data_IF_033982406425
#
_entry.id   IF_033982406425
#
_cell.length_a   1.000
_cell.length_b   1.000
_cell.length_c   1.000
_cell.angle_alpha   90.00
_cell.angle_beta   90.00
_cell.angle_gamma   90.00
#
_symmetry.space_group_name_H-M   'P 1'
#
loop_
_entity.id
_entity.type
_entity.pdbx_description
1 polymer ?
#
# COMPACT_ATOMS: atom_id res chain seq x y z
N UNK A 1 -20.85 19.67 -79.74
CA UNK A 1 -20.10 20.13 -79.03
C UNK A 1 -21.12 19.89 -77.38
N UNK A 2 -21.15 18.08 -77.15
CA UNK A 2 -21.80 18.06 -76.53
C UNK A 2 -21.37 17.38 -75.21
N UNK A 3 -20.11 17.08 -75.30
CA UNK A 3 -19.36 16.28 -73.96
C UNK A 3 -18.76 16.87 -73.27
N UNK A 4 -18.95 18.26 -72.82
CA UNK A 4 -18.79 19.03 -72.19
C UNK A 4 -19.66 19.57 -70.90
N UNK A 5 -21.10 19.28 -71.30
CA UNK A 5 -21.89 19.17 -70.21
C UNK A 5 -21.75 17.64 -69.31
N UNK A 6 -21.67 16.89 -70.06
CA UNK A 6 -21.60 15.71 -69.15
C UNK A 6 -20.60 16.20 -68.11
N UNK A 7 -19.49 15.94 -67.96
CA UNK A 7 -18.28 16.20 -67.16
C UNK A 7 -19.03 17.06 -65.49
N UNK A 8 -19.60 18.02 -65.80
CA UNK A 8 -19.89 18.61 -65.30
C UNK A 8 -21.30 18.58 -63.71
N UNK A 9 -22.50 17.49 -64.38
CA UNK A 9 -23.05 16.87 -63.98
C UNK A 9 -22.86 16.09 -62.91
N UNK A 10 -21.45 14.80 -63.37
CA UNK A 10 -21.26 13.78 -63.03
C UNK A 10 -20.32 14.26 -61.54
N UNK A 11 -19.68 15.31 -61.02
CA UNK A 11 -19.31 15.71 -60.50
C UNK A 11 -19.83 16.60 -58.94
N UNK A 12 -20.83 16.80 -59.79
CA UNK A 12 -21.94 18.13 -58.66
C UNK A 12 -22.46 17.30 -57.45
N UNK A 13 -22.59 16.43 -57.91
CA UNK A 13 -23.89 15.69 -56.16
C UNK A 13 -22.20 15.15 -55.86
N UNK A 14 -21.38 15.45 -55.98
CA UNK A 14 -19.73 15.13 -55.13
C UNK A 14 -19.44 15.87 -54.26
N UNK A 15 -19.74 17.01 -54.75
CA UNK A 15 -18.91 17.98 -54.46
C UNK A 15 -20.11 18.78 -53.37
N UNK A 16 -21.53 18.74 -53.78
CA UNK A 16 -22.14 18.61 -52.81
C UNK A 16 -21.92 18.63 -51.92
N UNK A 17 -22.08 17.59 -51.63
CA UNK A 17 -21.41 16.45 -50.27
C UNK A 17 -20.03 17.21 -48.97
N UNK A 18 -19.71 17.69 -49.79
CA UNK A 18 -18.21 18.54 -49.57
C UNK A 18 -18.36 19.75 -48.29
N UNK A 19 -17.69 19.79 -47.14
CA UNK A 19 -17.84 21.04 -46.51
C UNK A 19 -17.37 22.10 -47.37
N UNK A 20 -17.93 23.54 -46.81
CA UNK A 20 -17.81 24.52 -47.95
C UNK A 20 -16.40 25.05 -47.84
N UNK A 21 -15.56 24.55 -46.99
CA UNK A 21 -14.24 25.46 -47.18
C UNK A 21 -13.30 24.34 -47.87
N UNK A 22 -13.92 22.80 -48.06
CA UNK A 22 -12.92 22.19 -48.81
C UNK A 22 -13.33 22.26 -50.23
N UNK A 23 -14.88 22.58 -50.64
CA UNK A 23 -15.88 22.96 -52.11
C UNK A 23 -14.59 23.87 -52.76
N UNK A 24 -14.56 25.14 -52.11
CA UNK A 24 -13.42 25.88 -52.45
C UNK A 24 -11.86 25.63 -53.19
N UNK A 25 -11.32 24.28 -51.98
CA UNK A 25 -9.96 24.17 -52.34
C UNK A 25 -10.05 23.14 -53.47
N UNK A 26 -10.91 21.85 -53.46
CA UNK A 26 -11.25 21.37 -54.76
C UNK A 26 -11.57 21.91 -56.02
N UNK A 27 -12.27 23.25 -56.26
CA UNK A 27 -12.76 23.99 -57.52
C UNK A 27 -11.66 24.73 -57.33
N UNK A 28 -10.66 25.20 -57.18
CA UNK A 28 -9.28 25.84 -56.77
C UNK A 28 -8.38 25.02 -57.99
N UNK A 29 -8.36 23.76 -57.77
CA UNK A 29 -7.43 22.74 -57.87
C UNK A 29 -8.17 22.31 -59.22
N UNK A 30 -8.93 22.45 -59.40
CA UNK A 30 -9.83 21.82 -60.66
C UNK A 30 -9.76 23.09 -62.09
N UNK A 31 -9.20 24.37 -61.49
CA UNK A 31 -9.05 25.52 -62.22
C UNK A 31 -7.83 25.53 -62.37
N UNK A 32 -7.35 25.29 -61.56
CA UNK A 32 -5.58 25.34 -61.49
C UNK A 32 -4.78 24.49 -62.35
N UNK A 33 -5.25 23.24 -62.67
CA UNK A 33 -4.76 21.82 -63.17
C UNK A 33 -4.36 22.52 -64.77
N UNK A 34 -4.36 23.90 -65.32
CA UNK A 34 -4.41 23.91 -66.30
C UNK A 34 -3.08 23.60 -67.64
N UNK A 35 -1.88 23.72 -66.71
CA UNK A 35 -0.68 23.38 -67.75
C UNK A 35 -0.18 22.04 -67.23
N UNK A 36 -0.68 21.22 -66.73
CA UNK A 36 -0.31 19.78 -67.03
C UNK A 36 -1.11 18.28 -66.08
N UNK A 37 -1.80 18.43 -67.07
CA UNK A 37 -3.24 16.91 -66.63
C UNK A 37 -2.53 16.14 -66.86
N UNK A 38 -2.71 15.09 -65.88
CA UNK A 38 -1.93 14.00 -66.18
C UNK A 38 -3.13 13.40 -67.25
N UNK A 39 -1.98 12.14 -68.04
CA UNK A 39 -3.06 11.22 -69.14
C UNK A 39 -3.97 10.59 -68.35
N UNK A 40 -5.61 10.47 -68.54
CA UNK A 40 -6.52 9.24 -68.26
C UNK A 40 -5.64 7.91 -67.93
N UNK A 41 -4.36 7.28 -68.88
CA UNK A 41 -3.63 6.11 -67.95
C UNK A 41 -2.72 6.30 -66.87
N UNK A 42 -2.66 7.99 -66.79
CA UNK A 42 -1.55 8.33 -65.59
C UNK A 42 -2.02 8.19 -64.57
N UNK A 43 -3.49 9.45 -64.68
CA UNK A 43 -4.01 9.44 -63.16
C UNK A 43 -4.52 8.37 -62.41
N UNK A 44 -4.82 6.56 -62.88
CA UNK A 44 -5.38 5.33 -62.36
C UNK A 44 -3.51 4.88 -61.32
N UNK A 45 -2.64 5.08 -62.15
CA UNK A 45 -1.20 4.65 -61.56
C UNK A 45 -0.91 5.31 -60.47
N UNK A 46 -0.76 7.02 -60.15
CA UNK A 46 -0.67 7.66 -59.51
C UNK A 46 -1.38 7.65 -58.17
N UNK A 47 -2.97 7.43 -58.69
CA UNK A 47 -3.69 7.02 -57.76
C UNK A 47 -3.49 5.71 -56.71
N UNK A 48 -3.15 4.85 -57.58
CA UNK A 48 -2.62 3.57 -56.70
C UNK A 48 -1.52 3.62 -55.96
N UNK A 49 -0.36 4.10 -56.78
CA UNK A 49 0.56 4.66 -56.05
C UNK A 49 0.35 5.28 -54.48
N UNK A 50 -0.56 6.62 -54.59
CA UNK A 50 -0.23 7.17 -53.46
C UNK A 50 -0.93 6.25 -52.59
N UNK A 51 -2.18 5.23 -52.53
CA UNK A 51 -2.82 4.45 -51.92
C UNK A 51 -1.78 3.73 -51.64
N UNK A 52 -1.25 2.75 -51.60
CA UNK A 52 -0.07 1.77 -51.59
C UNK A 52 0.91 2.35 -50.56
N UNK A 53 1.32 3.87 -50.75
CA UNK A 53 2.20 4.68 -49.58
C UNK A 53 1.96 4.73 -48.76
N UNK A 54 0.16 5.25 -48.74
CA UNK A 54 -0.54 5.46 -47.79
C UNK A 54 -1.00 4.26 -46.60
N UNK A 55 -1.04 3.29 -47.45
CA UNK A 55 -1.37 1.79 -47.17
C UNK A 55 0.11 1.43 -45.55
N UNK A 56 1.27 1.33 -46.58
CA UNK A 56 2.58 1.07 -45.90
C UNK A 56 2.31 1.77 -44.69
N UNK A 57 2.09 3.45 -44.74
CA UNK A 57 2.87 4.26 -43.82
C UNK A 57 1.56 3.73 -42.64
N UNK A 58 0.88 3.55 -42.66
CA UNK A 58 -0.08 3.32 -41.61
C UNK A 58 -0.08 1.25 -41.12
N UNK A 59 0.63 1.24 -41.76
CA UNK A 59 0.65 -0.31 -41.00
C UNK A 59 1.80 -0.40 -40.89
N UNK A 60 3.02 0.69 -40.82
CA UNK A 60 3.89 0.40 -40.34
C UNK A 60 3.85 1.58 -38.69
N UNK A 61 3.32 2.80 -38.67
CA UNK A 61 2.41 3.06 -37.78
C UNK A 61 2.31 2.64 -36.43
N UNK A 62 0.64 1.35 -37.11
CA UNK A 62 0.24 0.42 -36.45
C UNK A 62 0.73 -0.28 -35.80
N UNK A 63 2.04 -1.11 -36.31
CA UNK A 63 2.92 -1.69 -35.82
C UNK A 63 3.92 -1.55 -34.93
N UNK A 64 4.34 0.09 -34.98
CA UNK A 64 4.86 0.92 -33.72
C UNK A 64 4.14 1.10 -32.65
N UNK A 65 3.02 1.49 -32.89
CA UNK A 65 2.32 1.83 -31.56
C UNK A 65 1.79 -0.01 -31.29
N UNK A 66 1.63 -1.09 -31.45
CA UNK A 66 1.12 -2.37 -31.08
C UNK A 66 2.45 -2.42 -29.78
N UNK A 67 3.51 -2.51 -30.53
CA UNK A 67 4.96 -2.43 -30.26
C UNK A 67 5.40 -1.82 -28.86
N UNK A 68 4.91 -0.53 -28.78
CA UNK A 68 4.80 0.52 -28.18
C UNK A 68 3.61 -0.07 -26.80
N UNK A 69 2.87 -0.32 -27.11
CA UNK A 69 1.42 -0.58 -26.11
C UNK A 69 1.73 -1.89 -25.09
N UNK A 70 2.28 -3.03 -26.01
CA UNK A 70 3.06 -4.31 -25.39
C UNK A 70 4.51 -3.72 -24.80
N UNK A 71 5.41 -3.02 -24.80
CA UNK A 71 6.23 -2.72 -24.17
C UNK A 71 5.88 -2.07 -22.83
N UNK A 72 4.68 -0.93 -22.63
CA UNK A 72 4.23 -0.50 -21.75
C UNK A 72 3.58 -1.33 -20.77
N UNK A 73 2.49 -2.53 -21.24
CA UNK A 73 1.64 -3.31 -20.99
C UNK A 73 3.14 -4.12 -19.57
N UNK A 74 3.98 -4.44 -20.48
CA UNK A 74 4.65 -5.45 -19.43
C UNK A 74 5.99 -4.70 -18.59
N UNK A 75 6.16 -3.45 -18.67
CA UNK A 75 6.64 -2.37 -17.66
C UNK A 75 6.09 -1.95 -16.87
N UNK A 76 4.33 -1.89 -17.01
CA UNK A 76 3.33 -1.63 -16.30
C UNK A 76 3.38 -3.09 -14.93
N UNK A 77 3.05 -3.84 -15.51
CA UNK A 77 3.14 -5.74 -14.99
C UNK A 77 4.64 -5.62 -14.19
N UNK A 78 5.27 -5.05 -14.55
CA UNK A 78 7.31 -5.30 -13.39
C UNK A 78 6.92 -4.74 -12.85
N UNK A 79 6.16 -3.65 -12.56
CA UNK A 79 6.23 -2.48 -11.42
C UNK A 79 5.31 -3.01 -10.71
N UNK A 80 3.94 -3.21 -11.13
CA UNK A 80 2.89 -3.57 -10.06
C UNK A 80 3.51 -4.76 -8.84
N UNK A 81 4.03 -5.67 -9.81
CA UNK A 81 4.68 -7.42 -8.93
C UNK A 81 5.86 -6.27 -8.22
N UNK A 82 6.77 -6.00 -8.47
CA UNK A 82 7.56 -5.45 -7.73
C UNK A 82 7.12 -4.43 -6.65
N UNK A 83 6.10 -3.63 -6.45
CA UNK A 83 5.60 -2.80 -5.75
C UNK A 83 4.87 -3.65 -4.80
N UNK A 84 4.35 -4.90 -5.22
CA UNK A 84 3.63 -5.95 -4.35
C UNK A 84 4.62 -6.59 -4.03
N UNK A 85 5.89 -7.20 -4.15
CA UNK A 85 6.85 -7.46 -3.69
C UNK A 85 7.34 -6.76 -2.32
N UNK A 86 7.64 -5.64 -2.36
CA UNK A 86 8.27 -4.44 -1.65
C UNK A 86 7.20 -4.41 -0.59
N UNK A 87 5.88 -3.84 -0.72
CA UNK A 87 5.12 -4.04 0.25
C UNK A 87 5.03 -5.16 0.92
N UNK A 88 4.96 -6.62 0.37
CA UNK A 88 5.15 -7.73 1.23
C UNK A 88 5.95 -7.77 2.30
N UNK A 89 7.63 -7.46 1.80
CA UNK A 89 8.66 -7.55 2.18
C UNK A 89 8.79 -6.47 3.54
N UNK A 90 8.31 -5.35 3.52
CA UNK A 90 7.81 -3.93 4.29
C UNK A 90 6.89 -4.71 5.71
N UNK A 91 6.14 -5.22 5.08
CA UNK A 91 5.03 -5.70 6.13
C UNK A 91 5.67 -7.36 7.15
N UNK A 92 6.31 -7.65 6.28
CA UNK A 92 6.87 -8.38 7.06
C UNK A 92 8.20 -8.45 8.13
N UNK A 93 8.62 -7.55 7.49
CA UNK A 93 9.45 -6.78 8.19
C UNK A 93 9.05 -5.81 9.67
N UNK A 94 8.21 -5.37 9.80
CA UNK A 94 7.14 -4.87 10.61
C UNK A 94 6.85 -5.84 11.72
N UNK A 95 6.68 -6.86 11.13
CA UNK A 95 5.57 -7.99 11.99
C UNK A 95 6.64 -8.26 12.96
N UNK A 96 8.06 -8.95 11.97
CA UNK A 96 9.38 -8.89 13.06
C UNK A 96 9.74 -8.29 14.40
N UNK A 97 9.81 -6.65 13.75
CA UNK A 97 9.74 -5.71 14.53
C UNK A 97 8.63 -5.54 16.03
N UNK A 98 7.76 -5.61 16.08
CA UNK A 98 6.57 -5.62 16.46
C UNK A 98 6.48 -6.83 17.44
N UNK A 99 6.60 -8.35 17.01
CA UNK A 99 7.04 -9.22 17.55
C UNK A 99 7.97 -9.11 18.69
N UNK A 100 9.20 -9.03 18.65
CA UNK A 100 10.76 -8.60 19.09
C UNK A 100 10.06 -7.02 20.54
N UNK A 101 9.47 -5.95 19.86
CA UNK A 101 9.07 -5.49 20.72
C UNK A 101 8.06 -5.78 21.87
N UNK A 102 7.17 -6.70 21.74
CA UNK A 102 6.28 -7.19 22.43
C UNK A 102 6.98 -8.57 23.45
N UNK A 103 7.77 -9.06 23.05
CA UNK A 103 8.82 -9.98 23.41
C UNK A 103 9.60 -9.37 24.73
N UNK A 104 10.25 -8.18 24.57
CA UNK A 104 11.04 -8.01 25.55
C UNK A 104 9.91 -6.76 26.35
N UNK A 105 9.07 -6.19 25.84
CA UNK A 105 8.00 -5.48 26.96
C UNK A 105 7.82 -6.90 28.12
N UNK A 106 7.44 -7.90 27.63
CA UNK A 106 6.58 -8.70 28.75
C UNK A 106 8.29 -9.82 29.57
N UNK A 107 8.84 -9.04 29.27
CA UNK A 107 10.18 -10.00 29.52
C UNK A 107 10.41 -8.87 30.46
N UNK A 108 10.78 -7.47 30.21
CA UNK A 108 10.82 -6.83 31.58
C UNK A 108 9.84 -6.41 32.23
N UNK A 109 8.45 -6.50 32.04
CA UNK A 109 7.70 -6.46 32.76
C UNK A 109 7.74 -7.35 34.02
N UNK A 110 7.50 -9.18 33.22
CA UNK A 110 8.01 -10.11 34.17
C UNK A 110 9.21 -9.62 35.66
N UNK A 111 10.02 -8.99 34.82
CA UNK A 111 11.53 -9.25 35.65
C UNK A 111 11.55 -8.35 36.66
N UNK A 112 10.54 -7.29 36.35
CA UNK A 112 10.11 -5.96 37.56
C UNK A 112 9.32 -6.73 38.29
N UNK A 113 8.25 -7.09 37.89
CA UNK A 113 7.31 -7.50 38.93
C UNK A 113 7.80 -8.83 39.69
N UNK A 114 8.21 -9.69 39.36
CA UNK A 114 9.34 -10.77 40.04
C UNK A 114 10.34 -10.36 41.63
N UNK A 115 10.69 -9.14 40.68
CA UNK A 115 11.35 -8.32 41.73
C UNK A 115 10.65 -7.49 42.46
N UNK A 116 9.49 -6.98 42.31
CA UNK A 116 8.89 -6.73 43.27
C UNK A 116 7.99 -7.26 44.40
N UNK A 117 7.64 -8.37 43.75
CA UNK A 117 7.38 -9.37 44.81
C UNK A 117 8.44 -10.01 46.15
N UNK A 118 9.52 -10.05 45.24
CA UNK A 118 10.50 -10.92 46.02
C UNK A 118 11.24 -9.69 47.29
N UNK A 119 11.05 -8.26 46.96
CA UNK A 119 11.97 -7.51 47.50
C UNK A 119 10.29 -7.22 48.86
N UNK A 120 9.20 -7.37 48.67
CA UNK A 120 7.81 -7.39 49.42
C UNK A 120 7.89 -8.26 50.31
N UNK A 121 8.02 -9.43 50.04
CA UNK A 121 8.62 -11.01 50.85
C UNK A 121 9.43 -10.55 51.82
N UNK A 122 10.56 -10.05 51.25
CA UNK A 122 11.65 -10.47 52.64
C UNK A 122 11.47 -8.81 53.42
N UNK A 123 10.73 -7.90 52.83
CA UNK A 123 10.18 -7.09 53.72
C UNK A 123 9.33 -7.52 55.12
N UNK A 124 8.12 -8.51 54.34
CA UNK A 124 7.56 -8.69 55.37
C UNK A 124 7.62 -10.38 56.06
N UNK A 125 8.83 -10.88 55.76
CA UNK A 125 9.53 -11.88 56.62
C UNK A 125 10.89 -11.08 57.64
N UNK A 126 11.17 -9.92 57.66
CA UNK A 126 11.49 -9.40 58.63
C UNK A 126 10.57 -8.81 59.87
N UNK A 127 9.46 -8.19 59.33
CA UNK A 127 8.26 -7.82 60.53
C UNK A 127 7.90 -9.14 60.97
N UNK A 128 7.71 -10.00 60.25
CA UNK A 128 7.25 -11.32 60.97
C UNK A 128 8.13 -11.60 62.14
N UNK A 129 10.08 -11.57 62.31
CA UNK A 129 10.44 -11.77 62.68
C UNK A 129 10.64 -11.41 64.10
N UNK A 130 10.56 -9.38 64.08
CA UNK A 130 10.20 -8.66 65.18
C UNK A 130 8.92 -8.90 65.70
N UNK A 131 7.64 -9.32 65.27
CA UNK A 131 6.68 -9.55 66.03
C UNK A 131 6.49 -11.09 66.81
N UNK A 132 7.31 -12.17 66.14
CA UNK A 132 7.58 -13.10 66.84
C UNK A 132 8.65 -12.35 68.11
N UNK A 133 9.59 -11.69 68.03
CA UNK A 133 10.37 -11.62 69.22
C UNK A 133 9.26 -10.99 70.07
N UNK A 134 8.73 -9.83 69.30
CA UNK A 134 7.66 -8.83 70.97
C UNK A 134 6.57 -10.23 71.55
N UNK A 135 5.97 -11.33 70.57
CA UNK A 135 5.22 -12.05 71.15
C UNK A 135 5.61 -12.89 71.86
N UNK A 136 7.19 -13.38 71.82
CA UNK A 136 8.02 -13.87 73.22
C UNK A 136 8.36 -13.37 74.48
N UNK A 137 8.39 -11.78 74.17
CA UNK A 137 8.39 -11.23 75.49
C UNK A 137 7.42 -11.17 76.18
N UNK A 138 5.93 -10.64 75.47
CA UNK A 138 4.50 -11.39 75.89
C UNK A 138 4.40 -12.03 76.87
N UNK A 139 4.66 -13.54 75.75
CA UNK A 139 4.48 -14.99 76.87
C UNK A 139 4.81 -15.15 77.97
N UNK A 140 6.75 -14.52 77.92
CA UNK A 140 6.91 -14.75 79.19
C UNK A 140 6.66 -13.68 80.58
N UNK A 141 6.37 -12.51 79.94
CA UNK A 141 5.39 -11.74 80.98
C UNK A 141 4.20 -12.38 81.42
N UNK A 142 3.72 -12.90 80.70
CA UNK A 142 2.58 -13.35 80.89
C UNK A 142 2.67 -14.84 81.81
N UNK A 143 3.93 -16.12 81.77
CA UNK A 143 4.23 -16.74 82.58
C UNK A 143 4.19 -16.46 83.76
N UNK A 144 5.60 -15.54 83.82
CA UNK A 144 5.89 -14.95 85.13
C UNK A 144 4.66 -14.42 86.46
N UNK A 145 3.27 -13.50 85.38
CA UNK A 145 2.48 -12.97 85.91
C UNK A 145 1.85 -14.55 86.98
N UNK A 146 1.47 -15.42 86.13
CA UNK A 146 0.46 -16.35 86.41
C UNK A 146 1.30 -17.05 87.21
N UNK A 147 3.07 -17.34 87.17
CA UNK A 147 3.23 -17.81 88.63
C UNK A 147 3.33 -16.84 89.71
N UNK A 148 3.84 -15.59 89.89
CA UNK A 148 3.56 -14.62 91.06
C UNK A 148 1.94 -14.76 91.42
N UNK A 149 1.18 -14.50 90.67
CA UNK A 149 -0.55 -14.63 91.52
C UNK A 149 -0.69 -16.39 92.37
N UNK A 150 -0.11 -17.46 92.03
CA UNK A 150 0.22 -18.73 92.38
C UNK A 150 0.92 -18.31 93.93
N UNK A 151 1.97 -17.58 93.57
CA UNK A 151 2.97 -17.49 95.26
C UNK A 151 1.66 -16.47 96.08
N UNK A 152 1.56 -15.85 95.39
CA UNK A 152 0.33 -14.98 96.48
C UNK A 152 -0.57 -15.41 96.48
N UNK A 153 -1.87 -16.56 96.56
CA UNK A 153 -2.53 -17.43 96.73
C UNK A 153 -2.12 -18.43 97.93
N UNK A 154 -0.81 -18.56 97.02
CA UNK A 154 -0.20 -19.52 98.44
C UNK A 154 -0.54 -19.00 99.70
N UNK A 155 0.64 -17.88 99.80
CA UNK A 155 0.51 -17.26 100.74
C UNK A 155 -0.58 -16.75 101.63
N UNK A 156 -1.34 -16.25 100.75
CA UNK A 156 -2.68 -16.01 101.49
C UNK A 156 -3.01 -17.17 102.41
N UNK A 157 -3.21 -18.80 102.01
CA UNK A 157 -3.79 -19.97 102.37
C UNK A 157 -3.15 -20.31 103.73
N UNK A 158 -1.83 -19.92 103.44
CA UNK A 158 -0.77 -19.99 104.88
C UNK A 158 -0.89 -19.31 106.27
N UNK A 159 -1.67 -18.10 105.65
CA UNK A 159 -1.88 -16.65 106.88
C UNK A 159 -3.19 -16.83 107.49
N UNK A 160 -3.92 -17.73 107.58
CA UNK A 160 -4.70 -18.28 108.12
C UNK A 160 -4.51 -19.55 108.61
#
# INVERSE_FOLDING_TARGET
>A
MTSQSHFNEHYKSLLDQLPPSMKKDVWLRLTTRKNNPLSEEQAPVAEHEAHNNIKKTIEAQVAEERKRLKDEYDALMARKESEYNNCMVDMKQKIFSFKHQLEDQHKSHSTDLEWQYKSQITTLEKSIVVKDKEIGKLSATISQLKNDKKDVLLCMVYAL
#
